data_IF_682083744248
#
_entry.id   IF_682083744248
#
_cell.length_a   1.000
_cell.length_b   1.000
_cell.length_c   1.000
_cell.angle_alpha   90.00
_cell.angle_beta   90.00
_cell.angle_gamma   90.00
#
_symmetry.space_group_name_H-M   'P 1'
#
loop_
_entity.id
_entity.type
_entity.pdbx_description
1 polymer ?
#
# COMPACT_ATOMS: atom_id res chain seq x y z
N UNK A 1 -5.71 15.39 2.25
CA UNK A 1 -6.56 14.21 2.42
C UNK A 1 -7.62 14.48 1.49
N UNK A 2 -7.96 13.96 0.37
CA UNK A 2 -9.18 14.06 -0.56
C UNK A 2 -10.23 13.21 -0.01
N UNK A 3 -9.88 11.58 0.35
CA UNK A 3 -11.10 10.88 0.62
C UNK A 3 -10.49 9.78 1.41
N UNK A 4 -10.98 9.36 2.85
CA UNK A 4 -10.59 8.62 3.51
C UNK A 4 -12.07 7.67 4.10
N UNK A 5 -11.37 6.14 3.86
CA UNK A 5 -12.52 5.00 4.15
C UNK A 5 -11.63 4.17 5.33
N UNK A 6 -12.39 3.34 6.59
CA UNK A 6 -11.86 2.58 6.93
C UNK A 6 -12.78 1.23 6.93
N UNK A 7 -12.07 0.71 6.26
CA UNK A 7 -13.01 -0.90 5.87
C UNK A 7 -11.92 -1.87 5.42
N UNK A 8 -12.84 -3.37 4.92
CA UNK A 8 -11.87 -4.38 4.52
C UNK A 8 -11.72 -4.46 2.88
N UNK A 9 -10.29 -4.82 2.49
CA UNK A 9 -10.14 -4.76 1.48
C UNK A 9 -10.70 -6.31 0.86
N UNK A 10 -11.15 -6.34 -0.08
CA UNK A 10 -12.23 -7.32 -1.16
C UNK A 10 -11.00 -8.27 -1.90
N UNK A 11 -11.20 -9.31 -1.67
CA UNK A 11 -10.45 -10.67 -2.34
C UNK A 11 -10.50 -9.69 -3.80
N UNK A 12 -11.24 -9.70 -4.82
CA UNK A 12 -11.26 -9.15 -5.84
C UNK A 12 -10.12 -7.74 -5.84
N UNK A 13 -10.43 -6.71 -5.39
CA UNK A 13 -9.63 -5.47 -5.03
C UNK A 13 -8.09 -6.07 -4.66
N UNK A 14 -7.47 -6.75 -4.03
CA UNK A 14 -6.53 -7.02 -3.74
C UNK A 14 -5.68 -7.67 -4.84
N UNK A 15 -5.99 -8.46 -5.26
CA UNK A 15 -6.20 -9.55 -6.62
C UNK A 15 -5.97 -8.29 -8.01
N UNK A 16 -6.78 -7.44 -8.16
CA UNK A 16 -6.56 -6.38 -9.27
C UNK A 16 -5.32 -5.39 -8.63
N UNK A 17 -4.83 -5.48 -7.50
CA UNK A 17 -4.41 -3.96 -7.29
C UNK A 17 -2.48 -5.02 -7.36
N UNK A 18 -2.63 -6.14 -7.11
CA UNK A 18 -1.59 -7.07 -7.07
C UNK A 18 -0.93 -7.80 -7.94
N UNK A 19 -2.20 -7.76 -9.52
CA UNK A 19 -2.07 -8.54 -10.63
C UNK A 19 -0.36 -8.62 -11.34
N UNK A 20 0.43 -7.67 -11.12
CA UNK A 20 1.69 -7.87 -12.16
C UNK A 20 2.14 -8.70 -10.44
N UNK A 21 2.04 -9.21 -10.20
CA UNK A 21 2.73 -10.16 -8.77
C UNK A 21 2.43 -11.46 -8.95
N UNK A 22 0.94 -11.73 -9.23
CA UNK A 22 0.65 -13.02 -9.82
C UNK A 22 1.76 -13.77 -9.81
N UNK A 23 1.75 -15.06 -9.51
CA UNK A 23 3.01 -15.88 -9.72
C UNK A 23 4.08 -16.02 -8.95
N UNK A 24 4.62 -15.01 -8.46
CA UNK A 24 5.41 -14.73 -7.47
C UNK A 24 5.29 -15.32 -6.66
N UNK A 25 6.68 -15.67 -5.59
CA UNK A 25 6.57 -16.47 -4.36
C UNK A 25 5.71 -15.54 -3.31
N UNK A 26 5.82 -14.30 -3.32
CA UNK A 26 5.46 -13.92 -2.21
C UNK A 26 3.98 -13.24 -2.65
N UNK A 27 3.43 -13.50 -3.48
CA UNK A 27 2.03 -12.56 -4.00
C UNK A 27 0.81 -13.18 -2.90
N UNK A 28 1.21 -14.78 -2.35
CA UNK A 28 -0.32 -15.18 -1.76
C UNK A 28 -0.06 -14.64 -0.25
N UNK A 29 1.74 -14.46 0.17
CA UNK A 29 1.53 -13.28 1.51
C UNK A 29 0.66 -12.00 1.60
N UNK A 30 0.96 -11.09 0.11
CA UNK A 30 0.53 -9.96 0.24
C UNK A 30 -1.01 -9.99 0.25
N UNK A 31 -1.50 -11.35 -0.19
CA UNK A 31 -2.79 -10.76 -0.85
C UNK A 31 -3.46 -11.33 0.97
N UNK A 32 -2.74 -12.35 1.34
CA UNK A 32 -3.52 -12.39 2.71
C UNK A 32 -2.89 -11.56 3.77
N UNK A 33 -1.96 -10.80 3.82
CA UNK A 33 -2.17 -9.83 4.45
C UNK A 33 -2.71 -8.42 4.24
N UNK A 34 -2.94 -8.05 3.29
CA UNK A 34 -4.21 -6.84 2.88
C UNK A 34 -5.81 -7.60 3.09
N UNK A 35 -6.32 -8.61 3.14
CA UNK A 35 -7.08 -9.15 3.43
C UNK A 35 -7.52 -9.65 4.88
N UNK A 36 -6.32 -9.21 5.70
CA UNK A 36 -6.75 -9.80 7.08
C UNK A 36 -6.96 -9.37 7.88
N UNK A 37 -7.82 -7.92 7.51
CA UNK A 37 -8.11 -6.99 8.96
C UNK A 37 -8.98 -5.84 8.42
N UNK A 38 -9.45 -4.77 9.04
CA UNK A 38 -9.96 -3.62 7.92
C UNK A 38 -8.75 -2.64 8.09
N UNK A 39 -8.88 -1.99 6.95
CA UNK A 39 -7.47 -0.46 6.54
C UNK A 39 -8.27 0.22 6.47
N UNK A 40 -7.25 1.44 6.75
CA UNK A 40 -7.37 2.67 6.57
C UNK A 40 -7.17 2.88 4.80
N UNK A 41 -8.29 3.36 4.04
CA UNK A 41 -8.08 3.54 2.38
C UNK A 41 -8.02 5.09 2.49
N UNK A 42 -6.72 5.96 1.84
CA UNK A 42 -6.83 7.42 1.81
C UNK A 42 -6.83 8.04 0.15
N UNK A 43 -6.97 9.03 -0.37
CA UNK A 43 -6.72 9.65 -1.47
C UNK A 43 -5.85 10.54 -1.14
N UNK A 44 -4.70 11.09 -0.85
CA UNK A 44 -3.68 12.06 -0.80
C UNK A 44 -3.44 13.03 -2.16
N UNK A 45 -3.78 14.15 -1.71
CA UNK A 45 -3.24 15.05 -3.32
C UNK A 45 -2.48 16.39 -2.60
N UNK A 46 -1.62 17.10 -3.95
CA UNK A 46 -0.88 17.86 -3.52
C UNK A 46 0.41 17.55 -4.42
N UNK A 47 1.40 18.93 -4.62
CA UNK A 47 2.07 19.39 -5.49
C UNK A 47 3.78 17.91 -4.62
N UNK A 48 3.96 17.06 -5.89
CA UNK A 48 4.98 16.12 -5.68
C UNK A 48 4.35 15.04 -3.96
N UNK A 49 3.31 14.85 -4.16
CA UNK A 49 2.18 13.70 -3.34
C UNK A 49 2.78 12.34 -3.31
N UNK A 50 2.77 11.69 -4.43
CA UNK A 50 3.45 10.22 -4.57
C UNK A 50 5.01 10.40 -3.74
N UNK A 51 6.02 10.76 -4.47
CA UNK A 51 6.89 11.03 -3.64
C UNK A 51 7.00 11.34 -2.43
N UNK A 52 6.19 12.30 -1.84
CA UNK A 52 6.21 12.65 -0.21
C UNK A 52 5.95 11.56 0.61
N UNK A 53 4.65 11.02 -0.17
CA UNK A 53 3.94 10.09 0.31
C UNK A 53 5.21 8.73 0.60
N UNK A 54 5.84 8.43 -0.60
CA UNK A 54 6.85 7.34 -0.18
C UNK A 54 7.86 7.64 0.41
N UNK A 55 8.34 8.92 0.57
CA UNK A 55 9.45 8.94 1.87
C UNK A 55 9.03 9.03 3.10
N UNK A 56 7.79 9.07 3.52
CA UNK A 56 7.49 8.99 5.13
C UNK A 56 7.24 7.41 5.08
N UNK A 57 6.54 6.72 4.03
CA UNK A 57 6.29 5.09 4.25
C UNK A 57 7.52 4.68 4.50
N UNK A 58 8.75 5.04 3.84
CA UNK A 58 10.07 4.27 3.67
C UNK A 58 10.34 3.06 2.72
N UNK A 59 11.77 2.40 2.42
CA UNK A 59 11.99 1.45 1.70
C UNK A 59 10.88 0.52 1.81
N UNK A 60 10.66 -0.22 0.92
CA UNK A 60 9.79 -1.30 0.41
C UNK A 60 10.10 -2.45 1.81
N UNK A 61 11.09 -3.02 1.54
CA UNK A 61 11.35 -3.76 2.90
C UNK A 61 11.68 -3.19 4.27
N UNK A 62 10.59 -3.24 4.99
CA UNK A 62 10.51 -2.99 6.67
C UNK A 62 12.59 -2.76 7.31
N UNK A 63 13.12 -3.91 7.05
CA UNK A 63 14.41 -4.11 7.31
C UNK A 63 14.99 -3.06 6.72
N UNK A 64 14.77 -2.71 6.01
CA UNK A 64 15.83 -1.24 5.28
C UNK A 64 15.08 0.02 5.68
N UNK A 65 14.29 0.20 5.57
CA UNK A 65 13.56 1.44 6.16
C UNK A 65 14.17 2.08 7.18
N UNK A 66 14.61 3.39 7.40
CA UNK A 66 15.27 4.20 7.87
C UNK A 66 13.94 4.26 9.33
N UNK A 67 14.85 5.01 10.46
CA UNK A 67 14.00 5.26 11.74
C UNK A 67 13.15 5.97 11.29
N UNK A 68 11.89 6.74 11.81
CA UNK A 68 11.07 7.83 11.39
C UNK A 68 10.30 7.50 10.54
N UNK A 69 10.56 6.93 9.18
CA UNK A 69 9.71 6.33 8.86
C UNK A 69 8.44 5.49 9.18
N UNK A 70 7.42 5.50 8.76
CA UNK A 70 6.51 4.28 9.01
C UNK A 70 6.91 2.73 8.76
N UNK A 71 7.47 2.38 7.96
CA UNK A 71 7.77 1.19 8.08
C UNK A 71 8.85 1.11 8.91
N UNK A 72 10.27 1.98 8.84
CA UNK A 72 11.11 1.73 9.74
C UNK A 72 11.12 1.26 11.12
N UNK A 73 9.81 2.49 11.78
CA UNK A 73 8.75 2.52 12.86
C UNK A 73 8.38 1.01 13.57
N UNK A 74 7.45 0.94 12.29
CA UNK A 74 5.63 -0.17 12.69
C UNK A 74 6.02 -1.68 12.23
N UNK A 75 6.94 -1.37 10.53
CA UNK A 75 7.20 -3.12 10.35
C UNK A 75 8.53 -3.82 10.44
N UNK A 76 8.60 -4.95 10.52
CA UNK A 76 9.04 -6.22 10.95
C UNK A 76 9.49 -7.01 9.50
N UNK A 77 8.85 -7.25 8.71
CA UNK A 77 9.09 -8.15 7.69
C UNK A 77 8.46 -7.52 6.38
N UNK A 78 8.75 -7.78 5.34
CA UNK A 78 8.55 -7.52 4.05
C UNK A 78 7.04 -7.63 3.77
N UNK A 79 6.69 -9.30 4.34
CA UNK A 79 4.84 -9.41 3.82
C UNK A 79 3.81 -8.82 5.01
N UNK A 80 4.50 -7.95 5.88
CA UNK A 80 4.17 -6.89 6.47
C UNK A 80 4.55 -5.88 6.66
N UNK A 81 4.37 -5.41 5.74
CA UNK A 81 5.17 -3.76 5.75
C UNK A 81 4.29 -2.41 6.26
N UNK A 82 2.88 -3.00 6.91
CA UNK A 82 2.07 -2.07 7.78
C UNK A 82 1.41 -0.96 6.72
N UNK A 83 1.90 -0.60 4.98
CA UNK A 83 1.31 0.84 4.58
C UNK A 83 1.55 0.22 2.73
N UNK A 84 0.90 0.49 2.57
CA UNK A 84 1.01 0.38 0.81
C UNK A 84 0.60 1.70 0.24
N UNK A 85 1.40 2.37 -0.55
CA UNK A 85 1.48 3.78 -1.42
C UNK A 85 1.97 3.45 -2.83
N UNK A 86 1.13 4.07 -3.76
CA UNK A 86 1.20 3.97 -5.18
C UNK A 86 2.63 4.52 -5.53
N UNK A 87 3.21 4.06 -6.33
CA UNK A 87 4.44 4.89 -6.36
C UNK A 87 4.57 5.20 -7.78
N UNK A 88 3.68 5.72 -8.56
CA UNK A 88 3.65 6.50 -9.36
C UNK A 88 2.37 7.51 -9.88
N UNK A 89 1.95 8.24 -10.43
CA UNK A 89 0.80 8.87 -10.52
C UNK A 89 -0.08 7.96 -11.30
N UNK A 90 0.38 7.25 -12.67
CA UNK A 90 -0.14 6.25 -13.36
C UNK A 90 -0.73 5.53 -12.09
N UNK A 91 0.06 4.89 -11.31
CA UNK A 91 -0.52 3.86 -10.79
C UNK A 91 -1.27 4.07 -9.75
N UNK A 92 -1.22 5.27 -8.86
CA UNK A 92 -2.11 5.96 -7.95
C UNK A 92 -3.42 6.32 -8.85
N UNK A 93 -4.10 6.35 -10.02
CA UNK A 93 -5.10 6.10 -10.45
C UNK A 93 -5.91 5.57 -11.23
N UNK A 94 -4.96 4.11 -11.47
CA UNK A 94 -5.67 3.34 -10.97
C UNK A 94 -5.84 2.28 -9.67
N UNK A 95 -4.93 2.72 -8.99
CA UNK A 95 -5.58 2.27 -7.42
C UNK A 95 -6.77 2.31 -7.36
N UNK A 96 -6.63 4.16 -7.48
CA UNK A 96 -8.15 4.44 -7.06
C UNK A 96 -9.10 4.07 -7.24
N UNK A 97 -9.07 3.89 -8.76
CA UNK A 97 -9.99 2.98 -9.71
C UNK A 97 -10.56 1.53 -8.67
N UNK A 98 -9.48 1.29 -8.21
CA UNK A 98 -9.75 -0.49 -7.86
C UNK A 98 -10.41 -0.16 -6.22
N UNK A 99 -10.14 0.68 -5.37
CA UNK A 99 -10.48 1.10 -3.92
C UNK A 99 -11.71 2.11 -3.70
N UNK A 100 -11.78 2.84 -4.87
CA UNK A 100 -12.62 3.75 -4.31
C UNK A 100 -13.66 4.11 -5.63
N UNK A 101 -13.86 2.57 -6.09
CA UNK A 101 -15.03 3.38 -6.90
C UNK A 101 -16.65 3.31 -6.35
#
# INVERSE_FOLDING_TARGET
VERMELGNVTMEQAEANYAEHKGKPFYEGLISYITSGPVVKMVVSGEGAVAKVRTLMGATNPADAAPGTIRGDFGLIMDENVIHGSDSPESAEREIGIFFN
#
